data_IF_769693951629
#
_entry.id   IF_769693951629
#
_cell.length_a   1.000
_cell.length_b   1.000
_cell.length_c   1.000
_cell.angle_alpha   90.00
_cell.angle_beta   90.00
_cell.angle_gamma   90.00
#
_symmetry.space_group_name_H-M   'P 1'
#
loop_
_entity.id
_entity.type
_entity.pdbx_description
1 polymer ?
#
# COMPACT_ATOMS: atom_id res chain seq x y z
N UNK A 1 -33.12 9.27 -31.85
CA UNK A 1 -33.81 9.04 -32.93
C UNK A 1 -33.10 9.74 -34.11
N UNK A 2 -33.13 8.97 -35.58
CA UNK A 2 -32.51 9.36 -36.98
C UNK A 2 -33.06 8.67 -37.48
N UNK A 3 -33.28 9.14 -38.94
CA UNK A 3 -34.00 8.47 -40.08
C UNK A 3 -33.51 9.20 -41.58
N UNK A 4 -34.15 8.79 -42.35
CA UNK A 4 -34.68 7.80 -43.12
C UNK A 4 -33.73 7.26 -44.57
N UNK A 5 -33.51 6.16 -44.64
CA UNK A 5 -33.47 5.44 -45.82
C UNK A 5 -34.24 3.51 -46.12
N UNK A 6 -35.18 3.91 -46.85
CA UNK A 6 -35.34 2.10 -47.51
C UNK A 6 -34.68 2.21 -48.57
N UNK A 7 -33.94 0.65 -48.94
CA UNK A 7 -34.58 0.58 -50.12
C UNK A 7 -34.69 -1.06 -50.40
N UNK A 8 -35.40 -1.55 -50.95
CA UNK A 8 -35.58 -2.76 -51.30
C UNK A 8 -35.71 -3.46 -52.91
N UNK A 9 -35.70 -5.17 -53.08
CA UNK A 9 -34.91 -5.80 -54.00
C UNK A 9 -33.53 -5.81 -54.14
N UNK A 10 -33.34 -7.05 -54.46
CA UNK A 10 -33.12 -7.86 -55.44
C UNK A 10 -32.80 -9.68 -54.47
N UNK A 11 -33.32 -10.79 -54.79
CA UNK A 11 -33.22 -11.90 -54.74
C UNK A 11 -32.02 -12.27 -55.32
N UNK A 12 -30.90 -12.99 -54.61
CA UNK A 12 -29.68 -13.80 -54.84
C UNK A 12 -29.37 -14.92 -54.27
N UNK A 13 -29.17 -15.94 -54.50
CA UNK A 13 -29.17 -16.96 -53.77
C UNK A 13 -26.99 -17.05 -54.20
N UNK A 14 -26.41 -16.79 -52.92
CA UNK A 14 -25.37 -16.49 -52.83
C UNK A 14 -25.04 -17.32 -51.19
N UNK A 15 -23.19 -18.09 -51.17
CA UNK A 15 -23.06 -19.28 -50.25
C UNK A 15 -22.83 -17.78 -48.95
N UNK A 16 -23.57 -18.40 -47.79
CA UNK A 16 -23.41 -17.84 -46.24
C UNK A 16 -21.64 -18.13 -45.93
N UNK A 17 -20.60 -17.15 -46.57
CA UNK A 17 -19.67 -16.88 -45.34
C UNK A 17 -20.09 -16.64 -44.14
N UNK A 18 -20.08 -17.38 -43.07
CA UNK A 18 -20.29 -17.21 -41.71
C UNK A 18 -19.08 -16.36 -41.34
N UNK A 19 -19.29 -14.77 -41.25
CA UNK A 19 -18.27 -14.51 -41.33
C UNK A 19 -18.30 -14.00 -39.30
N UNK A 20 -17.52 -14.69 -38.89
CA UNK A 20 -17.87 -15.15 -37.35
C UNK A 20 -17.18 -13.60 -36.92
N UNK A 21 -18.33 -12.29 -36.61
CA UNK A 21 -17.84 -11.49 -35.81
C UNK A 21 -17.95 -11.76 -34.46
N UNK A 22 -16.31 -11.51 -34.11
CA UNK A 22 -16.28 -12.00 -32.60
C UNK A 22 -16.63 -10.03 -31.83
N UNK A 23 -17.83 -10.72 -30.97
CA UNK A 23 -18.42 -9.54 -30.04
C UNK A 23 -17.36 -9.48 -28.95
N UNK A 24 -16.07 -8.74 -29.59
CA UNK A 24 -15.13 -8.17 -28.16
C UNK A 24 -16.06 -7.18 -26.86
N UNK A 25 -16.10 -8.41 -26.04
CA UNK A 25 -16.83 -7.45 -25.14
C UNK A 25 -16.38 -6.52 -24.55
N UNK A 26 -16.80 -5.43 -23.95
CA UNK A 26 -16.11 -4.13 -23.81
C UNK A 26 -16.57 -4.15 -22.16
N UNK A 27 -15.86 -5.01 -21.53
CA UNK A 27 -15.91 -4.60 -19.48
C UNK A 27 -15.21 -2.97 -19.65
N UNK A 28 -16.38 -2.20 -18.67
CA UNK A 28 -15.58 -1.00 -18.06
C UNK A 28 -15.19 -1.51 -16.95
N UNK A 29 -14.00 -0.44 -17.16
CA UNK A 29 -12.73 -0.90 -16.06
C UNK A 29 -12.54 0.46 -15.42
N UNK A 30 -12.22 1.12 -13.88
CA UNK A 30 -12.12 2.22 -13.41
C UNK A 30 -10.70 2.25 -12.51
N UNK A 31 -9.80 3.02 -13.20
CA UNK A 31 -8.75 3.30 -13.04
C UNK A 31 -8.31 4.73 -12.68
N UNK A 32 -7.07 4.75 -11.58
CA UNK A 32 -6.63 6.02 -10.93
C UNK A 32 -6.00 6.66 -12.02
N UNK A 33 -6.77 7.63 -12.09
CA UNK A 33 -6.14 8.65 -12.95
C UNK A 33 -4.72 9.87 -12.77
N UNK A 34 -3.72 8.62 -13.40
CA UNK A 34 -2.62 9.31 -13.34
C UNK A 34 -2.36 11.05 -13.52
N UNK A 35 -2.84 11.64 -14.15
CA UNK A 35 -3.00 12.68 -14.49
C UNK A 35 -3.11 13.93 -13.18
N UNK A 36 -4.95 13.81 -12.70
CA UNK A 36 -4.99 14.10 -11.33
C UNK A 36 -4.09 13.97 -10.75
N UNK A 37 -3.47 12.83 -10.32
CA UNK A 37 -3.04 12.15 -9.38
C UNK A 37 -1.56 12.97 -9.51
N UNK A 38 -0.91 13.13 -10.00
CA UNK A 38 0.15 14.13 -10.51
C UNK A 38 0.50 15.39 -9.93
N UNK A 39 -0.92 16.00 -10.54
CA UNK A 39 -1.72 17.70 -9.96
C UNK A 39 -2.11 17.89 -8.23
N UNK A 40 -2.73 16.38 -7.90
CA UNK A 40 -3.45 16.81 -6.68
C UNK A 40 -1.83 16.56 -5.74
N UNK A 41 -0.72 16.05 -6.39
CA UNK A 41 0.05 15.90 -4.80
C UNK A 41 1.03 16.93 -5.88
N UNK A 42 1.62 17.28 -6.84
CA UNK A 42 2.47 19.30 -7.35
C UNK A 42 1.64 19.92 -6.85
N UNK A 43 0.80 19.87 -7.02
CA UNK A 43 -0.11 21.91 -6.71
C UNK A 43 0.16 22.96 -7.22
N UNK A 44 0.97 22.90 -8.76
CA UNK A 44 1.26 23.59 -9.19
C UNK A 44 2.70 24.00 -8.81
N UNK A 45 3.58 23.32 -7.66
CA UNK A 45 4.91 23.64 -7.89
C UNK A 45 5.69 23.07 -8.45
N UNK A 46 7.19 23.97 -8.76
CA UNK A 46 8.11 23.11 -9.62
C UNK A 46 8.34 22.03 -8.67
N UNK A 47 9.13 21.14 -9.80
CA UNK A 47 9.60 19.45 -9.30
C UNK A 47 10.75 19.40 -9.75
N UNK A 48 11.74 19.17 -9.03
CA UNK A 48 13.01 18.80 -8.79
C UNK A 48 13.08 17.04 -9.25
N UNK A 49 12.05 16.30 -8.83
CA UNK A 49 11.96 14.71 -8.97
C UNK A 49 10.26 13.86 -9.02
N UNK A 50 10.21 13.22 -9.78
CA UNK A 50 9.42 12.69 -9.72
C UNK A 50 9.83 10.90 -9.45
N UNK A 51 8.86 10.20 -8.81
CA UNK A 51 9.62 8.73 -8.49
C UNK A 51 8.58 7.90 -8.39
N UNK A 52 7.99 7.03 -9.18
CA UNK A 52 7.11 5.83 -8.34
C UNK A 52 7.72 4.62 -8.54
N UNK A 53 7.69 3.99 -7.23
CA UNK A 53 8.30 2.41 -7.52
C UNK A 53 6.82 1.70 -7.39
N UNK A 54 6.80 0.25 -7.63
CA UNK A 54 5.47 -0.61 -7.72
C UNK A 54 6.16 -1.87 -7.63
N UNK A 55 5.28 -3.10 -7.12
CA UNK A 55 5.50 -4.62 -7.73
C UNK A 55 4.43 -5.34 -8.86
N UNK A 56 5.32 -5.69 -10.06
CA UNK A 56 3.86 -6.56 -10.75
C UNK A 56 3.26 -7.46 -9.79
N UNK A 57 2.11 -8.01 -10.19
CA UNK A 57 0.85 -7.75 -10.82
C UNK A 57 0.77 -6.38 -10.99
N UNK A 58 0.60 -5.01 -11.77
CA UNK A 58 -0.04 -3.57 -11.72
C UNK A 58 -1.42 -4.68 -11.60
N UNK A 59 -1.94 -3.47 -10.83
CA UNK A 59 -4.07 -2.81 -11.34
C UNK A 59 -4.39 -2.57 -12.40
N UNK A 60 -3.10 -1.47 -12.92
CA UNK A 60 -3.43 -0.40 -14.32
C UNK A 60 -1.56 -0.98 -14.81
N UNK A 61 -2.01 -0.32 -16.16
CA UNK A 61 -0.56 0.14 -16.91
C UNK A 61 -0.21 1.23 -16.42
N UNK A 62 1.52 1.86 -16.15
CA UNK A 62 2.04 2.83 -15.23
C UNK A 62 2.43 3.42 -16.79
N UNK A 63 2.49 3.30 -17.99
CA UNK A 63 3.28 4.29 -18.92
C UNK A 63 2.85 5.87 -18.76
N UNK A 64 1.70 6.03 -18.81
CA UNK A 64 1.07 7.76 -18.48
C UNK A 64 2.15 8.10 -17.65
N UNK A 65 2.55 7.46 -16.48
CA UNK A 65 3.47 8.59 -15.32
C UNK A 65 4.64 8.66 -15.52
N UNK A 66 5.33 7.74 -16.53
CA UNK A 66 6.55 7.61 -17.31
C UNK A 66 6.63 9.36 -18.55
N UNK A 67 5.54 9.01 -19.05
CA UNK A 67 5.31 10.21 -19.78
C UNK A 67 4.51 11.28 -19.26
N UNK A 68 4.94 11.40 -18.20
CA UNK A 68 4.32 12.27 -16.75
C UNK A 68 5.63 12.88 -16.25
N UNK A 69 6.96 12.07 -16.31
CA UNK A 69 8.56 12.44 -16.25
C UNK A 69 8.55 11.81 -14.90
N UNK A 70 7.84 10.92 -14.42
CA UNK A 70 8.67 9.56 -13.25
C UNK A 70 9.06 8.83 -13.20
N UNK A 71 10.58 8.65 -13.08
CA UNK A 71 11.37 7.88 -12.59
C UNK A 71 10.55 6.51 -12.21
N UNK A 72 9.67 5.81 -13.39
CA UNK A 72 8.95 4.52 -12.49
C UNK A 72 10.06 3.26 -12.61
N UNK A 73 9.94 2.63 -11.49
CA UNK A 73 10.45 1.13 -11.08
C UNK A 73 9.23 0.21 -10.76
N UNK A 74 9.33 -0.99 -11.50
CA UNK A 74 8.37 -1.85 -11.61
C UNK A 74 9.52 -3.48 -10.93
N UNK A 75 8.39 -4.13 -9.61
CA UNK A 75 10.30 -4.68 -9.32
C UNK A 75 9.11 -6.61 -9.51
N UNK A 76 9.56 -7.19 -9.47
CA UNK A 76 9.05 -8.70 -9.66
C UNK A 76 8.60 -9.29 -8.02
N UNK A 77 7.41 -9.62 -7.12
CA UNK A 77 7.39 -10.22 -6.40
C UNK A 77 8.01 -11.45 -5.97
N UNK A 78 8.63 -11.69 -5.28
CA UNK A 78 9.38 -13.42 -4.83
C UNK A 78 8.93 -14.01 -4.26
N UNK A 79 9.14 -15.23 -4.50
CA UNK A 79 8.22 -16.41 -3.72
C UNK A 79 8.70 -16.19 -2.17
N UNK A 80 7.78 -16.42 -1.28
CA UNK A 80 7.80 -16.23 0.43
C UNK A 80 7.60 -18.04 0.90
N UNK A 81 9.47 -17.86 1.15
CA UNK A 81 9.93 -19.30 1.72
C UNK A 81 9.58 -19.26 3.17
N UNK A 82 9.28 -18.49 3.80
CA UNK A 82 8.71 -18.64 5.37
C UNK A 82 9.80 -17.42 6.04
N UNK A 83 11.05 -17.49 5.33
CA UNK A 83 12.80 -16.82 6.09
C UNK A 83 12.62 -15.93 6.11
N UNK A 84 11.78 -14.96 6.05
CA UNK A 84 11.66 -13.37 6.02
C UNK A 84 12.24 -12.81 7.28
N UNK A 85 13.31 -12.06 7.25
CA UNK A 85 14.12 -11.49 8.43
C UNK A 85 12.77 -10.40 9.08
N UNK A 86 11.22 -10.33 8.56
CA UNK A 86 10.59 -9.16 9.16
C UNK A 86 9.78 -9.74 10.06
N UNK A 87 9.71 -11.34 9.84
CA UNK A 87 9.10 -12.23 11.03
C UNK A 87 9.76 -12.22 12.13
N UNK A 88 10.97 -12.36 12.48
CA UNK A 88 11.65 -12.88 13.47
C UNK A 88 11.39 -11.18 14.62
N UNK A 89 10.84 -10.19 14.01
CA UNK A 89 10.68 -8.99 14.71
C UNK A 89 9.45 -9.26 15.44
N UNK A 90 8.52 -9.49 14.20
CA UNK A 90 6.86 -9.76 14.80
C UNK A 90 6.36 -11.21 16.15
N UNK A 91 7.30 -11.95 16.11
CA UNK A 91 7.23 -13.56 16.70
C UNK A 91 8.04 -12.82 18.06
N UNK A 92 9.06 -11.71 17.99
CA UNK A 92 10.14 -11.33 19.13
C UNK A 92 8.76 -9.84 19.96
N UNK A 93 8.44 -9.58 18.95
CA UNK A 93 6.72 -8.59 19.84
C UNK A 93 6.27 -9.55 20.25
N UNK A 94 5.09 -10.13 19.82
CA UNK A 94 4.65 -10.97 20.31
C UNK A 94 4.73 -11.63 21.50
N UNK A 95 5.62 -12.27 21.65
CA UNK A 95 6.31 -12.98 22.79
C UNK A 95 6.86 -12.04 24.43
N UNK A 96 7.14 -10.75 23.74
CA UNK A 96 6.88 -9.63 24.52
C UNK A 96 5.66 -8.89 25.23
N UNK A 97 4.51 -9.22 24.85
CA UNK A 97 3.20 -9.41 25.00
C UNK A 97 2.71 -10.32 26.26
N UNK A 98 3.14 -11.71 26.16
CA UNK A 98 3.19 -13.24 27.05
C UNK A 98 3.46 -12.99 28.33
N UNK A 99 5.17 -12.09 27.94
CA UNK A 99 5.61 -12.21 29.41
C UNK A 99 5.17 -11.41 30.28
N UNK A 100 3.94 -10.12 29.95
CA UNK A 100 3.88 -9.04 31.02
C UNK A 100 2.84 -9.36 31.91
N UNK A 101 2.64 -10.84 31.83
CA UNK A 101 1.40 -11.10 32.51
C UNK A 101 2.03 -11.60 33.91
N UNK A 102 2.81 -11.48 34.18
CA UNK A 102 3.64 -12.57 35.98
C UNK A 102 4.12 -12.09 36.51
N UNK A 103 4.16 -10.72 36.80
CA UNK A 103 4.61 -10.17 37.85
C UNK A 103 3.90 -9.11 38.73
N UNK A 104 2.95 -9.45 39.89
CA UNK A 104 2.74 -9.01 41.12
C UNK A 104 1.84 -9.77 41.87
N UNK A 105 2.70 -10.97 42.29
CA UNK A 105 2.00 -11.73 43.87
C UNK A 105 2.10 -10.37 45.07
N UNK A 106 1.05 -9.76 45.25
CA UNK A 106 0.84 -8.97 46.23
C UNK A 106 -0.80 -8.98 46.87
N UNK A 107 -0.48 -9.42 47.91
CA UNK A 107 -1.93 -9.50 48.53
C UNK A 107 -3.21 -9.42 48.69
N UNK A 108 -4.82 -9.48 48.62
CA UNK A 108 -5.45 -9.18 49.42
C UNK A 108 -6.74 -9.81 48.82
N UNK A 109 -7.83 -10.19 50.31
CA UNK A 109 -9.33 -9.75 49.44
C UNK A 109 -9.83 -10.96 49.61
N UNK A 110 -11.58 -11.18 49.69
CA UNK A 110 -12.46 -11.97 49.65
C UNK A 110 -13.76 -11.71 48.53
N UNK A 111 -14.26 -12.80 48.66
CA UNK A 111 -15.45 -13.19 48.07
C UNK A 111 -16.24 -12.98 46.57
N UNK A 112 -16.98 -13.40 45.86
CA UNK A 112 -17.93 -14.73 46.22
C UNK A 112 -18.15 -16.10 45.29
N UNK A 113 -19.23 -16.99 45.99
CA UNK A 113 -19.37 -18.32 45.39
C UNK A 113 -20.77 -17.73 44.56
N UNK A 114 -20.49 -17.90 43.07
CA UNK A 114 -21.68 -17.77 42.36
C UNK A 114 -21.68 -19.85 41.22
N UNK A 115 -22.43 -20.36 41.65
CA UNK A 115 -22.78 -21.14 40.26
C UNK A 115 -23.57 -20.64 38.95
N UNK A 116 -22.75 -21.03 37.77
CA UNK A 116 -23.49 -21.36 36.92
C UNK A 116 -22.45 -22.09 35.62
N UNK A 117 -23.36 -23.47 35.16
CA UNK A 117 -23.54 -24.27 34.18
C UNK A 117 -22.87 -23.70 33.12
N UNK A 118 -21.60 -24.36 32.51
CA UNK A 118 -21.53 -24.54 30.91
C UNK A 118 -20.13 -24.42 30.54
N UNK A 119 -20.05 -26.23 29.10
CA UNK A 119 -19.35 -26.30 28.50
C UNK A 119 -17.78 -26.49 28.67
N UNK A 120 -17.40 -28.14 29.15
CA UNK A 120 -16.63 -28.82 28.88
C UNK A 120 -15.92 -28.40 27.44
N UNK A 121 -14.66 -27.69 27.58
CA UNK A 121 -13.37 -27.46 26.38
C UNK A 121 -12.51 -28.25 26.92
N UNK A 122 -11.54 -29.13 26.22
CA UNK A 122 -10.46 -29.75 26.69
C UNK A 122 -9.08 -29.04 26.12
N UNK A 123 -8.48 -29.08 27.51
CA UNK A 123 -7.28 -28.43 27.50
C UNK A 123 -6.55 -29.49 26.65
N UNK A 124 -6.22 -29.28 25.26
CA UNK A 124 -5.18 -30.15 24.56
C UNK A 124 -4.04 -29.66 24.45
N UNK A 125 -3.02 -29.34 25.44
CA UNK A 125 -1.40 -29.98 25.57
C UNK A 125 -0.65 -30.21 24.93
N UNK A 126 -1.03 -30.20 23.76
CA UNK A 126 -0.09 -31.01 22.20
C UNK A 126 0.94 -30.87 22.36
N UNK A 127 2.44 -30.88 22.98
CA UNK A 127 3.68 -30.99 22.49
C UNK A 127 4.35 -31.70 21.42
N UNK A 128 3.93 -31.61 20.47
CA UNK A 128 3.78 -32.17 19.12
C UNK A 128 5.20 -32.59 18.35
N UNK A 129 6.13 -33.11 19.59
CA UNK A 129 7.73 -33.41 18.27
C UNK A 129 7.29 -34.81 17.62
N UNK A 130 7.13 -35.09 16.36
CA UNK A 130 6.44 -36.48 15.49
C UNK A 130 6.36 -35.99 14.56
N UNK A 131 7.62 -36.71 13.90
CA UNK A 131 7.59 -36.81 12.06
C UNK A 131 6.42 -37.53 11.73
N UNK A 132 6.13 -36.83 11.56
CA UNK A 132 4.72 -37.56 10.34
C UNK A 132 5.15 -37.30 8.99
N UNK A 133 4.86 -38.30 8.11
CA UNK A 133 5.13 -38.41 6.49
C UNK A 133 3.99 -38.21 5.85
N UNK A 134 3.78 -36.87 6.16
CA UNK A 134 2.50 -36.21 5.75
C UNK A 134 2.31 -36.30 3.83
N UNK A 135 1.47 -36.73 3.42
CA UNK A 135 1.43 -36.33 1.77
C UNK A 135 1.83 -35.04 1.41
N UNK A 136 2.47 -34.66 0.56
CA UNK A 136 2.59 -33.80 0.12
C UNK A 136 1.68 -32.75 -1.11
N UNK A 137 0.98 -32.44 -0.15
CA UNK A 137 0.34 -31.65 -1.08
C UNK A 137 1.12 -30.08 -1.15
N UNK A 138 1.33 -30.00 -2.64
CA UNK A 138 2.31 -29.14 -3.21
C UNK A 138 1.71 -27.29 -2.35
N UNK A 139 2.24 -26.60 -1.42
CA UNK A 139 1.70 -25.83 -0.53
C UNK A 139 2.16 -24.57 -1.80
N UNK A 140 0.93 -24.35 -2.09
CA UNK A 140 1.39 -23.23 -2.90
C UNK A 140 1.79 -22.00 -2.65
N UNK A 141 2.91 -22.09 -3.55
CA UNK A 141 4.10 -20.90 -3.41
C UNK A 141 3.28 -19.64 -3.04
N UNK A 142 3.48 -18.56 -2.15
CA UNK A 142 2.74 -17.63 -1.90
C UNK A 142 4.10 -16.86 -2.18
N UNK A 143 3.66 -15.19 -2.92
CA UNK A 143 4.50 -14.13 -3.25
C UNK A 143 4.51 -13.14 -2.31
N UNK A 144 5.58 -12.64 -1.73
CA UNK A 144 5.74 -10.94 -0.98
C UNK A 144 6.33 -9.72 -2.60
N UNK A 145 6.00 -8.73 -1.75
CA UNK A 145 7.15 -7.83 -2.27
C UNK A 145 8.46 -7.75 -1.84
N UNK A 146 9.20 -7.01 -2.14
CA UNK A 146 10.11 -7.16 -1.39
C UNK A 146 11.01 -5.71 -2.30
N UNK A 147 11.79 -4.37 -1.65
CA UNK A 147 12.83 -3.71 -2.54
C UNK A 147 11.60 -2.90 -2.88
N UNK A 148 10.69 -2.43 -2.37
CA UNK A 148 9.84 -1.18 -3.18
C UNK A 148 10.22 -0.21 -2.61
N UNK A 149 9.98 -0.41 -1.23
CA UNK A 149 10.01 0.08 0.14
C UNK A 149 11.30 0.52 0.06
N UNK A 150 12.15 0.12 0.46
CA UNK A 150 13.46 0.34 0.01
C UNK A 150 14.30 1.00 -0.79
N UNK A 151 13.93 1.12 -1.68
CA UNK A 151 13.80 2.20 -2.94
C UNK A 151 13.18 3.31 -3.22
N UNK A 152 12.09 3.37 -2.36
CA UNK A 152 11.51 4.59 -2.36
C UNK A 152 12.60 5.57 -1.46
N UNK A 153 12.73 4.94 -0.06
CA UNK A 153 13.75 4.91 1.21
C UNK A 153 14.84 5.98 0.51
N UNK A 154 15.73 4.65 -0.02
CA UNK A 154 16.93 5.44 -1.01
C UNK A 154 16.45 6.49 -1.77
N UNK A 155 15.85 6.41 -2.56
CA UNK A 155 15.27 7.81 -3.21
C UNK A 155 15.05 8.99 -2.74
N UNK A 156 14.71 9.00 -1.46
CA UNK A 156 14.49 10.01 -0.63
C UNK A 156 15.29 10.22 0.00
N UNK A 157 16.32 9.08 0.80
CA UNK A 157 17.58 9.53 1.21
C UNK A 157 18.32 10.27 0.05
N UNK A 158 18.35 10.12 -1.06
CA UNK A 158 19.30 10.76 -2.34
C UNK A 158 18.96 12.19 -2.90
N UNK A 159 17.33 12.03 -2.48
CA UNK A 159 16.68 13.83 -2.44
C UNK A 159 17.03 14.34 -1.16
N UNK A 160 17.36 14.33 -0.18
CA UNK A 160 17.43 14.89 0.78
C UNK A 160 18.93 15.04 1.33
N UNK A 161 19.40 14.58 0.62
CA UNK A 161 21.09 14.20 0.51
C UNK A 161 21.76 15.62 -0.50
N UNK A 162 21.18 15.72 -1.86
CA UNK A 162 21.60 16.39 -2.68
C UNK A 162 21.24 17.96 -2.81
N UNK A 163 20.79 18.41 -1.43
CA UNK A 163 21.10 19.88 -1.60
C UNK A 163 21.09 20.57 0.17
N UNK A 164 22.42 20.91 -0.12
CA UNK A 164 23.13 20.75 1.56
C UNK A 164 22.27 22.05 2.47
N UNK A 165 22.02 23.05 1.67
CA UNK A 165 20.82 24.26 2.36
C UNK A 165 19.59 24.30 1.65
N UNK A 166 18.58 23.47 1.92
CA UNK A 166 17.43 23.79 2.12
C UNK A 166 16.59 25.57 1.69
N UNK A 167 16.31 25.30 0.35
CA UNK A 167 15.83 26.55 0.22
C UNK A 167 14.09 26.77 0.97
N UNK A 168 13.41 27.89 1.59
CA UNK A 168 12.49 28.39 2.27
C UNK A 168 10.79 27.61 1.35
N UNK A 169 10.73 27.01 2.20
CA UNK A 169 9.10 26.25 1.78
C UNK A 169 9.22 25.07 0.66
N UNK A 170 10.65 24.62 0.35
CA UNK A 170 10.81 23.45 -0.03
C UNK A 170 10.01 22.32 0.10
N UNK A 171 9.06 21.30 -0.29
CA UNK A 171 8.44 20.79 -0.11
C UNK A 171 8.50 19.19 -0.29
N UNK A 172 8.82 18.07 0.35
CA UNK A 172 9.01 16.70 -0.03
C UNK A 172 7.26 16.04 0.05
N UNK A 173 6.58 14.99 -1.15
CA UNK A 173 5.33 15.42 -0.99
C UNK A 173 5.72 13.23 -1.28
N UNK A 174 5.24 12.56 -0.20
CA UNK A 174 4.83 11.38 0.00
C UNK A 174 3.64 11.09 -0.21
N UNK A 175 3.49 9.92 -1.19
CA UNK A 175 2.28 9.13 -1.29
C UNK A 175 2.01 7.82 -1.07
N UNK A 176 2.12 7.63 0.31
CA UNK A 176 2.34 5.94 1.09
C UNK A 176 1.43 6.16 2.03
N UNK A 177 0.76 5.02 2.74
CA UNK A 177 0.52 5.22 3.86
C UNK A 177 1.27 3.76 4.84
N UNK A 178 2.35 3.18 4.40
CA UNK A 178 2.82 2.38 4.91
C UNK A 178 3.87 3.94 6.43
N UNK A 179 3.76 2.65 7.37
CA UNK A 179 4.87 3.73 8.23
C UNK A 179 5.30 2.40 9.42
N UNK A 180 5.37 1.19 9.10
CA UNK A 180 6.28 -0.08 9.74
C UNK A 180 7.96 -0.02 9.68
N UNK A 181 8.43 -0.62 9.91
CA UNK A 181 9.66 -1.07 10.44
C UNK A 181 9.95 -1.74 8.94
N UNK A 182 11.32 -1.10 8.37
CA UNK A 182 11.96 -1.79 7.20
C UNK A 182 12.01 -3.08 7.19
N UNK A 183 12.15 -3.75 6.32
CA UNK A 183 12.95 -4.96 6.58
C UNK A 183 14.61 -5.00 6.79
N UNK A 184 15.10 -3.97 6.17
CA UNK A 184 16.37 -3.58 6.29
C UNK A 184 17.00 -2.29 7.27
N UNK A 185 15.63 -1.29 7.51
CA UNK A 185 15.78 0.09 8.19
C UNK A 185 15.01 -0.39 9.80
N UNK A 186 15.39 -0.63 10.68
CA UNK A 186 14.55 0.09 11.86
C UNK A 186 13.11 1.26 12.27
N UNK A 187 13.98 1.89 10.93
CA UNK A 187 12.99 3.29 11.28
C UNK A 187 12.18 3.57 9.96
N UNK A 188 12.11 2.64 8.58
CA UNK A 188 11.32 2.48 7.54
C UNK A 188 11.03 3.83 6.81
N UNK A 189 9.97 4.38 6.51
CA UNK A 189 9.79 5.70 6.26
C UNK A 189 10.15 7.12 6.82
N UNK A 190 10.22 6.41 8.47
CA UNK A 190 9.58 7.07 9.58
C UNK A 190 11.32 8.25 9.69
N UNK A 191 12.45 7.61 9.32
CA UNK A 191 13.79 7.89 9.42
C UNK A 191 14.17 8.82 8.45
N UNK A 192 13.68 8.64 7.28
CA UNK A 192 14.19 9.36 5.82
C UNK A 192 13.37 10.70 6.16
N UNK A 193 12.08 10.46 6.83
CA UNK A 193 11.30 12.03 7.05
C UNK A 193 11.64 12.86 7.87
N UNK A 194 12.12 11.98 9.26
CA UNK A 194 12.47 12.94 10.35
C UNK A 194 13.64 13.76 10.06
N UNK A 195 14.78 13.01 9.14
CA UNK A 195 15.65 13.59 8.70
C UNK A 195 15.27 14.84 7.62
N UNK A 196 14.17 14.77 6.73
CA UNK A 196 13.87 15.46 5.71
C UNK A 196 13.98 16.64 6.65
N UNK A 197 12.41 16.66 7.84
CA UNK A 197 12.09 18.08 8.71
C UNK A 197 13.42 18.25 9.14
N UNK A 198 14.24 17.51 9.91
CA UNK A 198 15.54 18.26 10.94
C UNK A 198 16.20 19.34 9.57
N UNK A 199 16.32 18.50 8.31
CA UNK A 199 17.04 20.07 7.26
C UNK A 199 16.24 20.80 6.79
N UNK A 200 15.07 21.55 7.75
CA UNK A 200 14.05 22.59 7.24
C UNK A 200 13.00 21.57 5.71
N UNK A 201 13.05 20.96 5.38
CA UNK A 201 12.07 20.25 4.62
C UNK A 201 10.62 20.59 5.05
N UNK A 202 9.40 21.21 4.04
CA UNK A 202 8.09 20.56 4.61
C UNK A 202 7.78 19.29 4.32
N UNK A 203 6.81 18.45 4.64
CA UNK A 203 6.88 16.79 4.30
C UNK A 203 5.31 17.11 4.41
N UNK A 204 4.64 16.44 2.76
CA UNK A 204 3.60 16.12 3.22
C UNK A 204 3.36 14.76 2.41
N UNK A 205 2.54 13.80 3.51
CA UNK A 205 1.92 12.43 3.63
C UNK A 205 0.30 12.57 2.92
N UNK A 206 0.36 11.69 1.75
CA UNK A 206 -1.02 11.63 1.44
C UNK A 206 -1.04 10.24 1.39
N UNK A 207 -2.20 9.92 1.99
CA UNK A 207 -2.60 8.50 2.14
C UNK A 207 -4.41 8.09 2.45
N UNK A 208 -4.47 7.21 1.79
CA UNK A 208 -5.99 6.92 2.33
C UNK A 208 -6.12 6.47 3.64
N UNK A 209 -7.23 6.80 4.28
CA UNK A 209 -7.34 6.63 6.04
C UNK A 209 -7.01 5.13 6.23
N UNK A 210 -7.74 4.25 5.91
CA UNK A 210 -7.50 2.71 5.95
C UNK A 210 -6.44 2.16 5.80
N UNK A 211 -5.47 3.24 5.32
CA UNK A 211 -3.75 2.48 4.96
C UNK A 211 -3.12 3.17 5.67
N UNK A 212 -3.51 4.43 6.37
CA UNK A 212 -2.31 4.75 7.09
C UNK A 212 -2.07 4.27 8.34
N UNK A 213 -0.92 4.30 8.67
CA UNK A 213 -0.06 3.65 9.73
C UNK A 213 -0.35 4.79 10.72
N UNK A 214 -0.52 4.35 12.35
CA UNK A 214 -0.81 5.20 12.82
C UNK A 214 0.70 5.56 14.00
N UNK A 215 1.94 5.01 13.44
CA UNK A 215 3.00 5.54 13.53
C UNK A 215 3.23 7.42 13.23
N UNK A 216 3.02 7.74 11.74
CA UNK A 216 2.62 9.05 11.20
C UNK A 216 2.50 10.07 11.99
N UNK A 217 0.79 9.69 12.63
CA UNK A 217 0.17 10.65 13.63
C UNK A 217 0.99 10.66 15.03
N UNK A 218 1.52 9.49 15.44
CA UNK A 218 2.38 9.34 17.47
C UNK A 218 3.16 9.95 16.36
N UNK A 219 4.54 10.03 15.66
CA UNK A 219 5.76 10.56 15.71
C UNK A 219 5.78 12.27 15.63
N UNK A 220 4.97 12.79 14.20
CA UNK A 220 4.55 14.00 13.39
C UNK A 220 3.77 14.24 13.46
N UNK A 221 2.30 14.34 14.35
CA UNK A 221 1.17 14.54 13.95
C UNK A 221 1.39 15.89 14.96
N UNK A 222 -0.15 16.78 15.19
CA UNK A 222 -0.49 17.71 15.64
C UNK A 222 0.01 18.07 16.79
N UNK A 223 0.70 16.86 17.75
CA UNK A 223 1.03 17.59 19.19
C UNK A 223 2.72 17.37 18.93
N UNK A 224 3.48 17.18 18.11
CA UNK A 224 4.81 17.05 18.10
C UNK A 224 5.59 18.38 17.23
N UNK A 225 6.54 18.66 17.41
CA UNK A 225 6.88 20.18 17.04
C UNK A 225 6.40 20.46 15.52
N UNK A 226 6.58 19.38 14.83
CA UNK A 226 6.32 19.23 13.29
C UNK A 226 4.85 19.63 12.98
N UNK A 227 4.33 18.97 13.61
CA UNK A 227 2.50 19.62 13.41
C UNK A 227 2.39 20.79 13.79
N UNK A 228 2.68 20.90 15.20
CA UNK A 228 3.17 22.45 15.47
C UNK A 228 2.91 23.44 14.65
N UNK A 229 4.41 23.93 14.33
CA UNK A 229 4.95 24.56 12.91
C UNK A 229 3.98 24.05 11.59
N UNK A 230 3.44 22.95 11.17
CA UNK A 230 3.08 23.08 9.92
C UNK A 230 3.97 22.12 8.78
N UNK A 231 4.90 22.08 9.49
CA UNK A 231 6.02 21.49 8.80
C UNK A 231 5.83 20.39 8.37
N UNK A 232 5.45 19.22 9.17
CA UNK A 232 4.86 17.51 8.64
C UNK A 232 3.25 18.36 9.08
N UNK A 233 2.35 17.80 7.79
CA UNK A 233 0.85 17.40 7.63
C UNK A 233 0.55 15.94 7.16
N UNK A 234 -0.56 15.87 7.42
CA UNK A 234 -1.45 14.47 6.51
C UNK A 234 -2.37 15.11 5.89
N UNK A 235 -2.83 14.86 4.58
CA UNK A 235 -3.48 14.94 3.56
C UNK A 235 -4.51 13.58 2.74
N UNK A 236 -5.72 13.55 3.76
CA UNK A 236 -6.58 12.56 3.28
C UNK A 236 -7.00 12.13 1.62
N UNK A 237 -6.42 11.30 0.92
CA UNK A 237 -7.00 11.42 -0.48
C UNK A 237 -8.49 10.84 -0.68
N UNK A 238 -9.41 10.86 0.41
CA UNK A 238 -10.58 10.50 0.14
C UNK A 238 -11.45 11.85 -0.41
N UNK A 239 -10.79 13.37 -0.32
CA UNK A 239 -10.96 14.32 -0.44
C UNK A 239 -10.62 14.12 -2.24
N UNK A 240 -10.26 13.81 -2.73
CA UNK A 240 -10.16 14.12 -3.96
C UNK A 240 -10.55 12.40 -5.00
N UNK A 241 -11.52 11.55 -4.08
CA UNK A 241 -11.35 9.99 -4.48
C UNK A 241 -12.49 10.38 -5.97
N UNK A 242 -12.96 11.22 -6.03
CA UNK A 242 -13.93 11.72 -7.48
C UNK A 242 -13.21 11.98 -8.47
N UNK A 243 -12.19 12.75 -8.07
CA UNK A 243 -11.29 13.55 -9.12
C UNK A 243 -10.13 12.45 -9.98
N UNK A 244 -9.75 11.51 -9.23
CA UNK A 244 -9.08 10.37 -9.10
C UNK A 244 -9.31 9.09 -9.58
N UNK A 245 -10.52 9.09 -10.41
CA UNK A 245 -11.47 7.99 -10.73
C UNK A 245 -11.27 8.43 -12.45
N UNK A 246 -10.50 7.56 -13.73
CA UNK A 246 -10.78 7.60 -15.11
C UNK A 246 -11.42 6.47 -15.31
N UNK A 247 -12.55 6.62 -16.09
CA UNK A 247 -13.57 5.27 -16.92
C UNK A 247 -12.91 5.02 -18.32
N UNK A 248 -12.72 4.09 -18.23
CA UNK A 248 -12.04 3.03 -19.37
C UNK A 248 -12.51 2.09 -19.91
N UNK A 249 -12.91 1.89 -21.37
CA UNK A 249 -13.01 0.53 -21.90
C UNK A 249 -12.01 -0.77 -21.98
N UNK A 250 -11.91 -1.90 -21.82
CA UNK A 250 -10.95 -2.62 -21.79
C UNK A 250 -12.22 -4.05 -23.10
N UNK A 251 -11.80 -3.98 -23.73
CA UNK A 251 -11.64 -5.30 -24.98
C UNK A 251 -11.38 -6.15 -24.44
N UNK A 252 -12.30 -7.53 -23.69
CA UNK A 252 -12.80 -9.08 -23.65
C UNK A 252 -12.78 -9.68 -24.86
#
# INVERSE_FOLDING_TARGET
>A
MYVTSQDVTDTGHGQESVTTTTTTTKRRVRHLSHTSLTFILERGRPVTRRVLVASSPLYQPVDRMERLGYEVRIYIRVPDLGDGMDRDHKDRQSNKTLARSNTHSGLTSKSSKRHSTGAFSASNSGSGSGSGYGSATAQRIRYREQGVDELLQLKLHQAIAATDDVPEGSTIVLATGDGNVGQFNEDGFLGPVRTALKRGWRVELYSWEGALSRAWKKEFGAKSEWGKTGTFRVIGMEQFALSLVEDGWVSV
#
